data_IF_524077813710
#
_entry.id   IF_524077813710
#
_cell.length_a   1.000
_cell.length_b   1.000
_cell.length_c   1.000
_cell.angle_alpha   90.00
_cell.angle_beta   90.00
_cell.angle_gamma   90.00
#
_symmetry.space_group_name_H-M   'P 1'
#
loop_
_entity.id
_entity.type
_entity.pdbx_description
1 polymer ?
#
# COMPACT_ATOMS: atom_id res chain seq x y z
N UNK A 1 -37.57 2.89 54.25
CA UNK A 1 -37.24 3.47 53.20
C UNK A 1 -35.86 4.47 53.90
N UNK A 2 -35.00 3.44 54.58
CA UNK A 2 -33.88 3.78 54.63
C UNK A 2 -32.28 2.55 54.12
N UNK A 3 -33.37 1.80 53.05
CA UNK A 3 -32.09 0.92 52.59
C UNK A 3 -31.95 1.45 51.71
N UNK A 4 -32.71 2.02 50.65
CA UNK A 4 -32.67 2.95 49.35
C UNK A 4 -31.53 4.00 49.32
N UNK A 5 -31.24 4.73 50.37
CA UNK A 5 -30.54 5.72 50.58
C UNK A 5 -29.19 5.39 50.26
N UNK A 6 -28.62 3.98 51.28
CA UNK A 6 -27.22 3.50 51.56
C UNK A 6 -26.92 2.94 50.14
N UNK A 7 -27.95 2.20 49.15
CA UNK A 7 -27.67 1.51 48.21
C UNK A 7 -27.17 2.89 46.54
N UNK A 8 -28.07 3.55 46.74
CA UNK A 8 -28.23 5.07 46.00
C UNK A 8 -26.32 5.38 46.11
N UNK A 9 -25.50 5.47 47.54
CA UNK A 9 -24.44 6.02 47.79
C UNK A 9 -23.48 4.85 47.61
N UNK A 10 -23.62 3.76 47.52
CA UNK A 10 -22.54 2.71 46.82
C UNK A 10 -22.39 2.65 45.47
N UNK A 11 -23.74 3.03 45.21
CA UNK A 11 -23.69 2.90 43.02
C UNK A 11 -22.96 4.47 42.95
N UNK A 12 -23.23 5.40 43.22
CA UNK A 12 -22.23 6.59 42.95
C UNK A 12 -20.96 6.63 43.37
N UNK A 13 -20.42 5.99 43.99
CA UNK A 13 -19.18 5.98 44.35
C UNK A 13 -18.05 4.70 43.86
N UNK A 14 -19.10 3.28 43.35
CA UNK A 14 -18.75 2.97 42.53
C UNK A 14 -18.41 3.32 40.91
N UNK A 15 -19.81 4.25 40.47
CA UNK A 15 -19.40 4.54 39.30
C UNK A 15 -18.48 5.64 39.42
N UNK A 16 -18.41 6.59 40.00
CA UNK A 16 -17.15 7.73 40.18
C UNK A 16 -15.84 6.83 40.53
N UNK A 17 -15.64 5.61 41.11
CA UNK A 17 -14.76 4.71 40.93
C UNK A 17 -14.30 4.54 39.86
N UNK A 18 -15.15 3.82 38.77
CA UNK A 18 -14.65 3.00 37.45
C UNK A 18 -14.64 4.39 36.23
N UNK A 19 -15.48 5.78 36.57
CA UNK A 19 -14.87 6.68 35.82
C UNK A 19 -13.43 7.21 36.16
N UNK A 20 -12.97 7.50 37.46
CA UNK A 20 -11.60 7.53 37.60
C UNK A 20 -10.36 6.09 37.31
N UNK A 21 -11.04 4.94 36.82
CA UNK A 21 -10.13 3.78 37.36
C UNK A 21 -9.82 4.08 35.43
N UNK A 22 -10.82 4.51 34.60
CA UNK A 22 -11.13 4.32 33.32
C UNK A 22 -10.13 5.67 32.82
N UNK A 23 -10.50 6.92 33.52
CA UNK A 23 -9.49 8.20 33.06
C UNK A 23 -8.04 7.77 33.49
N UNK A 24 -7.65 7.21 34.98
CA UNK A 24 -6.44 6.71 35.00
C UNK A 24 -5.96 5.77 34.10
N UNK A 25 -6.35 4.56 33.80
CA UNK A 25 -6.01 3.25 32.87
C UNK A 25 -5.91 4.35 31.91
N UNK A 26 -6.37 5.15 31.08
CA UNK A 26 -6.75 5.85 29.82
C UNK A 26 -5.23 6.79 29.96
N UNK A 27 -5.08 7.38 30.59
CA UNK A 27 -3.88 8.18 31.01
C UNK A 27 -3.41 7.66 30.98
N UNK A 28 -2.94 6.39 31.68
CA UNK A 28 -1.86 5.37 31.57
C UNK A 28 -1.26 4.98 30.36
N UNK A 29 -2.10 4.49 29.27
CA UNK A 29 -1.55 4.02 28.22
C UNK A 29 -1.67 5.05 26.99
N UNK A 30 -2.59 6.28 27.59
CA UNK A 30 -1.74 7.04 26.36
C UNK A 30 -0.34 7.28 26.49
N UNK A 31 0.07 7.73 28.06
CA UNK A 31 1.97 8.00 28.24
C UNK A 31 2.33 6.51 28.03
N UNK A 32 2.09 5.39 27.71
CA UNK A 32 2.88 4.09 27.08
C UNK A 32 2.85 4.20 26.00
N UNK A 33 1.80 4.76 25.49
CA UNK A 33 2.07 4.12 23.71
C UNK A 33 2.69 5.49 23.05
N UNK A 34 2.60 6.79 23.73
CA UNK A 34 3.24 7.88 23.23
C UNK A 34 4.92 7.40 23.01
N UNK A 35 5.45 7.11 24.64
CA UNK A 35 6.77 6.73 24.87
C UNK A 35 7.06 5.45 23.54
N UNK A 36 6.05 5.03 23.64
CA UNK A 36 6.15 3.80 22.51
C UNK A 36 6.32 4.09 20.87
N UNK A 37 5.77 4.98 20.80
CA UNK A 37 5.74 5.42 19.70
C UNK A 37 7.13 6.19 19.11
N UNK A 38 7.56 7.43 20.00
CA UNK A 38 8.80 7.81 20.15
C UNK A 38 9.82 6.88 20.58
N UNK A 39 10.04 5.95 20.68
CA UNK A 39 10.89 4.82 21.22
C UNK A 39 11.01 4.09 19.59
N UNK A 40 9.87 3.50 19.34
CA UNK A 40 10.04 3.19 17.62
C UNK A 40 10.77 3.96 16.83
N UNK A 41 10.39 4.92 16.54
CA UNK A 41 10.68 6.46 15.81
C UNK A 41 12.35 6.73 16.25
N UNK A 42 12.76 6.45 17.22
CA UNK A 42 14.18 7.01 17.72
C UNK A 42 15.00 5.58 17.21
N UNK A 43 14.59 4.54 17.13
CA UNK A 43 15.29 3.36 16.16
C UNK A 43 15.70 3.65 14.88
N UNK A 44 14.89 4.65 14.46
CA UNK A 44 15.12 4.53 12.48
C UNK A 44 15.99 6.07 12.63
N UNK A 45 17.82 5.93 12.38
CA UNK A 45 18.03 7.14 12.45
C UNK A 45 17.64 8.22 11.77
N UNK A 46 17.60 9.59 12.07
CA UNK A 46 17.31 10.60 11.53
C UNK A 46 15.32 10.47 11.45
N UNK A 47 15.07 10.00 11.51
CA UNK A 47 13.12 10.06 11.85
C UNK A 47 13.01 10.54 13.38
N UNK A 48 11.77 11.45 12.55
CA UNK A 48 10.90 11.63 13.96
C UNK A 48 9.50 11.99 13.59
N UNK A 49 8.84 11.94 14.18
CA UNK A 49 7.32 11.86 14.38
C UNK A 49 6.54 13.05 14.96
N UNK A 50 5.20 14.25 14.60
CA UNK A 50 5.00 15.05 15.70
C UNK A 50 3.44 14.50 14.90
N UNK A 51 2.53 14.65 15.95
CA UNK A 51 1.07 14.65 15.87
C UNK A 51 0.47 15.85 16.91
N UNK A 52 -0.55 15.93 16.14
CA UNK A 52 -1.32 17.31 17.30
C UNK A 52 -2.41 16.05 18.67
N UNK A 53 -2.36 15.05 17.88
CA UNK A 53 -3.53 14.07 18.59
C UNK A 53 -3.29 12.65 18.87
N UNK A 54 -3.28 11.99 19.93
CA UNK A 54 -3.24 10.51 20.23
C UNK A 54 -4.35 10.17 20.65
N UNK A 55 -5.32 9.44 20.28
CA UNK A 55 -6.46 8.86 21.00
C UNK A 55 -6.07 6.93 21.10
N UNK A 56 -6.30 6.53 22.06
CA UNK A 56 -6.17 5.21 22.33
C UNK A 56 -7.56 4.48 22.93
N UNK A 57 -8.01 3.57 22.08
CA UNK A 57 -9.34 2.45 21.68
C UNK A 57 -8.29 1.43 22.99
N UNK A 58 -8.92 1.03 23.76
CA UNK A 58 -8.39 0.06 24.92
C UNK A 58 -8.80 -1.44 24.68
N UNK A 59 -9.97 -1.17 24.43
CA UNK A 59 -11.00 -2.41 24.07
C UNK A 59 -10.56 -2.89 22.73
N UNK A 60 -10.45 -2.36 21.86
CA UNK A 60 -9.92 -2.99 20.48
C UNK A 60 -8.64 -2.62 20.11
N UNK A 61 -7.84 -2.39 20.96
CA UNK A 61 -6.16 -1.86 21.06
C UNK A 61 -6.24 -0.57 19.36
N UNK A 62 -7.08 0.24 19.61
CA UNK A 62 -7.01 1.36 18.18
C UNK A 62 -5.93 2.08 18.90
N UNK A 63 -5.08 2.62 18.00
CA UNK A 63 -4.23 3.87 18.50
C UNK A 63 -4.59 4.95 17.54
N UNK A 64 -5.09 5.84 17.22
CA UNK A 64 -5.15 6.95 16.74
C UNK A 64 -4.19 8.07 16.45
N UNK A 65 -3.94 8.63 15.65
CA UNK A 65 -2.99 9.81 15.34
C UNK A 65 -3.66 11.19 14.75
N UNK A 66 -3.66 12.15 14.62
CA UNK A 66 -3.85 13.23 13.99
C UNK A 66 -3.39 14.08 13.63
N UNK A 67 -3.44 15.03 12.61
CA UNK A 67 -2.44 15.86 11.97
C UNK A 67 -0.68 15.15 12.17
N UNK A 68 -0.87 14.04 11.29
CA UNK A 68 0.52 13.46 11.57
C UNK A 68 1.43 14.16 10.86
N UNK A 69 2.46 14.82 11.16
CA UNK A 69 3.77 15.20 10.29
C UNK A 69 5.23 13.79 10.38
N UNK A 70 5.65 13.32 9.53
CA UNK A 70 6.57 12.15 9.65
C UNK A 70 7.72 12.99 8.93
N UNK A 71 9.24 12.99 9.35
CA UNK A 71 10.41 13.47 9.15
C UNK A 71 11.32 13.05 9.21
N UNK A 72 12.41 12.55 8.09
CA UNK A 72 13.71 11.90 8.25
C UNK A 72 14.35 13.08 7.50
N UNK A 73 15.66 13.87 7.83
CA UNK A 73 16.00 14.46 7.40
C UNK A 73 15.29 15.63 6.59
N UNK A 74 15.44 15.61 4.99
CA UNK A 74 14.90 16.60 4.59
C UNK A 74 13.15 16.24 3.69
N UNK A 75 13.57 14.87 3.85
CA UNK A 75 11.90 14.26 3.80
C UNK A 75 11.24 14.86 4.74
N UNK A 76 9.54 14.56 4.43
CA UNK A 76 8.63 15.34 4.65
C UNK A 76 7.43 14.56 4.48
N UNK A 77 6.28 13.77 5.31
CA UNK A 77 5.34 13.65 4.73
C UNK A 77 4.27 13.86 5.85
N UNK A 78 3.02 13.88 5.40
CA UNK A 78 1.98 14.44 6.03
C UNK A 78 0.55 13.19 6.05
N UNK A 79 0.19 13.41 7.14
CA UNK A 79 -1.51 13.02 7.29
C UNK A 79 -2.45 13.16 7.61
N UNK A 80 -3.68 13.66 7.87
CA UNK A 80 -4.35 13.91 8.33
C UNK A 80 -4.79 13.09 9.77
N UNK A 81 -5.14 11.92 9.36
CA UNK A 81 -5.08 10.82 10.32
C UNK A 81 -4.34 9.40 10.29
N UNK A 82 -3.95 8.89 10.80
CA UNK A 82 -3.13 7.69 11.14
C UNK A 82 -3.61 6.87 12.19
N UNK A 83 -4.15 5.77 11.42
CA UNK A 83 -4.97 4.64 12.35
C UNK A 83 -3.93 3.05 12.44
N UNK A 84 -3.48 2.82 13.61
CA UNK A 84 -3.17 1.43 13.97
C UNK A 84 -4.28 0.75 14.70
N UNK A 85 -4.25 -1.09 14.11
CA UNK A 85 -5.35 -1.88 14.19
C UNK A 85 -4.03 -3.39 14.54
N UNK A 86 -4.90 -4.06 15.46
CA UNK A 86 -4.28 -5.52 15.46
C UNK A 86 -2.84 -6.11 14.58
N UNK A 87 -2.06 -4.94 15.66
CA UNK A 87 -0.62 -5.06 15.46
C UNK A 87 -0.15 -5.97 16.91
N UNK A 88 1.24 -6.02 15.94
CA UNK A 88 2.24 -6.89 17.26
C UNK A 88 2.82 -6.36 17.51
N UNK A 89 2.87 -6.42 19.07
CA UNK A 89 3.64 -5.54 20.11
C UNK A 89 4.87 -6.62 20.39
N UNK A 90 5.08 -7.29 20.09
CA UNK A 90 6.06 -8.80 20.78
C UNK A 90 7.44 -7.97 19.89
N UNK A 91 7.38 -8.09 18.45
CA UNK A 91 8.45 -8.10 17.70
C UNK A 91 8.70 -6.37 17.39
N UNK A 92 10.27 -6.26 16.92
CA UNK A 92 10.51 -4.78 16.34
C UNK A 92 9.99 -4.01 15.19
N UNK A 93 9.64 -5.40 14.69
CA UNK A 93 8.68 -5.47 13.49
C UNK A 93 7.91 -5.88 13.38
N UNK A 94 6.24 -5.52 13.58
CA UNK A 94 5.35 -6.18 13.63
C UNK A 94 5.14 -7.56 12.89
N UNK A 95 4.32 -8.53 13.42
CA UNK A 95 4.67 -9.58 12.27
C UNK A 95 3.16 -9.82 11.56
N UNK A 96 2.38 -9.33 12.35
CA UNK A 96 1.15 -8.38 11.52
C UNK A 96 0.50 -7.21 11.97
N UNK A 97 0.59 -6.26 10.89
CA UNK A 97 -0.32 -5.13 11.19
C UNK A 97 -1.46 -4.26 10.34
N UNK A 98 -2.50 -4.29 10.57
CA UNK A 98 -3.43 -3.47 9.62
C UNK A 98 -3.35 -1.88 10.42
N UNK A 99 -3.19 -1.12 9.24
CA UNK A 99 -3.25 0.64 9.41
C UNK A 99 -3.57 1.27 8.24
N UNK A 100 -4.88 2.26 8.14
CA UNK A 100 -5.23 3.41 7.70
C UNK A 100 -5.06 4.87 7.29
N UNK A 101 -4.66 5.19 6.56
CA UNK A 101 -3.99 6.59 6.92
C UNK A 101 -5.08 7.59 6.03
N UNK A 102 -5.50 8.42 6.34
CA UNK A 102 -6.41 9.27 5.63
C UNK A 102 -5.57 10.81 5.11
N UNK A 103 -5.64 11.61 4.55
CA UNK A 103 -5.55 12.98 3.97
C UNK A 103 -3.91 12.78 3.55
N UNK A 104 -3.46 11.28 2.85
CA UNK A 104 -2.07 11.28 2.85
C UNK A 104 -2.00 12.41 1.87
N UNK A 105 -0.33 13.28 2.31
CA UNK A 105 -0.09 14.20 1.01
C UNK A 105 2.09 14.22 1.35
N UNK A 106 2.41 13.54 -0.14
CA UNK A 106 3.75 13.30 0.18
C UNK A 106 4.50 13.86 -1.40
N UNK A 107 5.51 14.96 -1.35
CA UNK A 107 5.67 14.87 -2.53
C UNK A 107 6.01 14.04 -3.67
N UNK A 108 6.18 14.32 -4.95
CA UNK A 108 6.27 12.70 -5.72
C UNK A 108 7.79 12.86 -6.52
N UNK A 109 9.14 14.04 -5.27
CA UNK A 109 10.30 14.14 -5.59
C UNK A 109 11.57 12.57 -5.20
N UNK A 110 12.34 12.88 -5.99
CA UNK A 110 13.61 11.81 -5.70
C UNK A 110 14.10 11.56 -4.27
N UNK A 111 14.04 12.52 -3.08
CA UNK A 111 13.92 12.42 -1.76
C UNK A 111 12.90 11.54 -1.52
N UNK A 112 11.87 11.53 -1.77
CA UNK A 112 10.45 10.59 -1.20
C UNK A 112 10.79 9.45 -1.71
N UNK A 113 10.57 9.05 -3.14
CA UNK A 113 10.39 8.18 -4.19
C UNK A 113 11.77 7.62 -5.21
N UNK A 114 12.80 8.35 -4.60
CA UNK A 114 14.03 7.74 -5.16
C UNK A 114 13.74 7.70 -7.18
N UNK A 115 14.30 6.19 -7.16
CA UNK A 115 14.35 6.42 -8.73
C UNK A 115 13.00 6.69 -9.49
N UNK A 116 11.61 6.30 -8.89
CA UNK A 116 10.04 6.33 -9.08
C UNK A 116 9.92 7.91 -9.76
N UNK A 117 10.67 8.87 -8.70
CA UNK A 117 10.50 10.24 -9.13
C UNK A 117 10.39 10.52 -10.46
N UNK A 118 11.52 10.42 -11.01
CA UNK A 118 11.19 11.43 -12.51
C UNK A 118 10.35 10.87 -13.45
N UNK A 119 9.53 9.57 -12.85
CA UNK A 119 8.61 8.60 -13.59
C UNK A 119 7.32 9.77 -13.84
N UNK A 120 6.81 9.77 -12.37
CA UNK A 120 5.96 10.69 -11.68
C UNK A 120 6.59 12.20 -12.02
N UNK A 121 7.08 12.78 -12.38
CA UNK A 121 7.67 14.27 -12.66
C UNK A 121 6.85 14.44 -14.23
N UNK A 122 7.80 13.17 -14.95
CA UNK A 122 7.38 13.21 -16.27
C UNK A 122 5.62 13.22 -16.61
N UNK A 123 4.79 12.28 -15.47
CA UNK A 123 3.43 12.43 -15.59
C UNK A 123 3.05 13.25 -14.84
N UNK A 124 3.73 14.57 -14.49
CA UNK A 124 3.32 15.76 -14.21
C UNK A 124 2.75 15.40 -12.54
N UNK A 125 3.43 14.70 -12.02
CA UNK A 125 2.59 14.06 -10.81
C UNK A 125 3.79 14.71 -9.33
N UNK A 126 3.34 15.96 -9.28
CA UNK A 126 4.13 16.74 -8.35
C UNK A 126 4.49 16.05 -6.67
N UNK A 127 3.02 15.75 -6.36
CA UNK A 127 2.52 15.42 -4.89
C UNK A 127 1.94 13.83 -5.43
N UNK A 128 1.59 12.85 -4.40
CA UNK A 128 0.51 12.20 -4.05
C UNK A 128 -0.16 12.64 -3.21
N UNK A 129 -1.54 12.55 -3.36
CA UNK A 129 -2.53 13.05 -2.40
C UNK A 129 -3.72 11.62 -2.25
N UNK A 130 -4.05 11.49 -1.09
CA UNK A 130 -4.97 10.09 -0.91
C UNK A 130 -5.26 9.61 0.15
N UNK A 131 -5.62 8.57 0.21
CA UNK A 131 -6.07 7.60 1.29
C UNK A 131 -5.77 6.34 1.19
N UNK A 132 -4.89 5.50 2.10
CA UNK A 132 -4.14 4.62 1.79
C UNK A 132 -4.93 3.51 3.50
N UNK A 133 -4.42 2.29 3.27
CA UNK A 133 -4.93 1.12 4.36
C UNK A 133 -3.56 -0.29 3.74
N UNK A 134 -3.18 -0.17 4.97
CA UNK A 134 -2.54 -1.48 4.64
C UNK A 134 -2.43 -2.64 5.90
N UNK A 135 -2.98 -3.81 5.37
CA UNK A 135 -3.18 -5.16 6.13
C UNK A 135 -2.32 -6.50 5.30
N UNK A 136 -0.86 -6.41 6.33
CA UNK A 136 -0.29 -7.74 6.71
C UNK A 136 -0.22 -8.51 7.37
N UNK A 137 0.33 -9.95 7.17
CA UNK A 137 0.51 -10.53 8.21
C UNK A 137 1.98 -11.60 7.93
N UNK A 138 2.90 -11.98 9.09
CA UNK A 138 4.29 -12.50 8.50
C UNK A 138 3.78 -14.47 8.94
N UNK A 139 4.65 -14.87 8.40
CA UNK A 139 4.69 -16.28 8.82
C UNK A 139 6.12 -16.81 9.27
N UNK A 140 6.92 -16.64 10.28
CA UNK A 140 7.74 -16.31 10.64
C UNK A 140 8.69 -18.03 10.07
N UNK A 141 7.92 -19.31 10.43
CA UNK A 141 7.87 -20.62 10.49
C UNK A 141 8.35 -20.66 8.12
N UNK A 142 7.61 -20.14 7.90
CA UNK A 142 7.64 -20.54 6.36
C UNK A 142 8.35 -19.06 5.39
N UNK A 143 8.79 -18.20 6.25
CA UNK A 143 9.03 -16.85 5.83
C UNK A 143 8.81 -16.12 5.15
N UNK A 144 7.42 -16.27 4.89
CA UNK A 144 6.32 -15.66 3.94
C UNK A 144 5.72 -14.34 4.66
N UNK A 145 5.30 -13.24 3.56
CA UNK A 145 5.06 -11.84 3.95
C UNK A 145 3.31 -12.19 3.39
N UNK A 146 2.54 -11.83 3.67
CA UNK A 146 1.06 -12.13 3.22
C UNK A 146 0.93 -10.67 3.13
N UNK A 147 0.69 -10.10 2.19
CA UNK A 147 0.00 -8.61 2.10
C UNK A 147 -1.23 -8.60 1.50
N UNK A 148 -2.33 -8.72 2.61
CA UNK A 148 -3.35 -8.76 2.37
C UNK A 148 -4.11 -8.33 1.30
N UNK A 149 -4.30 -6.61 2.12
CA UNK A 149 -4.40 -5.88 1.30
C UNK A 149 -3.52 -4.44 1.41
N UNK A 150 -3.14 -3.95 0.11
CA UNK A 150 -2.57 -2.47 0.19
C UNK A 150 -3.58 -2.08 -0.61
N UNK A 151 -3.97 -0.59 -0.21
CA UNK A 151 -5.16 0.38 -0.73
C UNK A 151 -4.20 1.31 -0.97
N UNK A 152 -4.23 2.00 -2.00
CA UNK A 152 -4.49 3.23 -2.22
C UNK A 152 -5.36 4.29 -3.01
N UNK A 153 -6.23 5.41 -2.94
CA UNK A 153 -7.39 6.11 -3.85
C UNK A 153 -6.80 7.76 -3.62
N UNK A 154 -6.17 8.09 -4.85
CA UNK A 154 -5.69 9.14 -5.24
C UNK A 154 -6.87 9.48 -6.60
N UNK A 155 -7.68 10.83 -5.58
CA UNK A 155 -8.96 11.13 -6.92
C UNK A 155 -8.09 11.83 -8.13
N UNK A 156 -7.09 12.45 -8.41
CA UNK A 156 -6.19 12.18 -9.89
C UNK A 156 -5.75 11.61 -10.29
N UNK A 157 -5.02 10.15 -9.58
CA UNK A 157 -4.63 9.03 -10.19
C UNK A 157 -5.43 7.65 -10.68
N UNK A 158 -6.37 7.59 -9.44
CA UNK A 158 -6.90 6.43 -9.19
C UNK A 158 -7.22 5.41 -8.15
N UNK A 159 -7.64 4.37 -7.85
CA UNK A 159 -7.78 3.66 -7.06
C UNK A 159 -7.00 2.69 -7.12
N UNK A 160 -5.66 1.80 -6.39
CA UNK A 160 -5.36 0.68 -6.17
C UNK A 160 -5.23 0.21 -5.64
N UNK A 161 -5.35 -1.62 -5.84
CA UNK A 161 -5.61 -2.40 -4.89
C UNK A 161 -4.94 -3.41 -4.62
N UNK A 162 -4.23 -4.17 -3.65
CA UNK A 162 -2.97 -4.70 -3.91
C UNK A 162 -2.96 -5.93 -3.17
N UNK A 163 -2.99 -7.33 -3.00
CA UNK A 163 -2.42 -8.38 -2.42
C UNK A 163 -1.26 -9.28 -3.13
N UNK A 164 -0.45 -9.64 -2.00
CA UNK A 164 0.70 -10.09 -2.88
C UNK A 164 1.35 -11.17 -1.76
N UNK A 165 1.84 -12.48 -1.60
CA UNK A 165 2.56 -12.98 -1.09
C UNK A 165 4.10 -13.06 -1.24
N UNK A 166 4.82 -12.40 -0.27
CA UNK A 166 6.19 -12.25 -0.65
C UNK A 166 7.01 -13.28 0.13
N UNK A 167 7.61 -14.25 -0.53
CA UNK A 167 8.66 -15.28 0.12
C UNK A 167 9.70 -15.32 0.54
N UNK A 168 10.54 -15.70 1.50
CA UNK A 168 12.25 -15.50 1.62
C UNK A 168 12.54 -14.27 2.40
N UNK A 169 11.58 -14.11 3.14
CA UNK A 169 11.56 -12.48 3.42
C UNK A 169 11.53 -12.76 5.37
N UNK A 170 12.98 -12.22 5.91
CA UNK A 170 13.07 -11.79 7.49
C UNK A 170 12.72 -10.55 7.61
N UNK A 171 11.78 -10.67 8.14
CA UNK A 171 11.13 -9.34 9.31
C UNK A 171 12.32 -9.09 10.98
N UNK A 172 12.42 -9.98 11.30
CA UNK A 172 13.35 -10.09 12.36
C UNK A 172 14.43 -9.35 12.31
N UNK A 173 15.19 -9.49 11.17
CA UNK A 173 16.70 -9.01 10.94
C UNK A 173 16.47 -8.51 9.09
N UNK A 174 15.47 -7.48 8.72
CA UNK A 174 15.04 -6.87 8.10
C UNK A 174 15.77 -5.97 7.27
N UNK A 175 16.53 -6.30 6.19
CA UNK A 175 17.34 -5.04 5.86
C UNK A 175 17.40 -5.00 4.46
N UNK A 176 17.94 -4.10 3.79
CA UNK A 176 17.47 -3.73 2.34
C UNK A 176 18.78 -4.61 0.98
N UNK A 177 19.31 -5.28 1.71
CA UNK A 177 20.22 -5.93 1.10
C UNK A 177 20.20 -7.69 0.67
N UNK A 178 18.68 -7.70 1.73
CA UNK A 178 18.15 -9.41 1.71
C UNK A 178 17.04 -9.03 0.89
N UNK A 179 16.53 -8.07 0.55
CA UNK A 179 15.32 -7.93 -0.87
C UNK A 179 15.61 -8.77 -1.98
N UNK A 180 17.30 -9.12 -2.44
CA UNK A 180 17.74 -9.45 -2.99
C UNK A 180 17.58 -11.09 -3.37
N UNK A 181 16.55 -11.69 -2.49
CA UNK A 181 16.38 -13.03 -2.13
C UNK A 181 15.10 -13.05 -2.62
N UNK A 182 13.81 -12.18 -2.33
CA UNK A 182 12.55 -12.46 -2.43
C UNK A 182 12.16 -12.74 -3.53
N UNK A 183 11.18 -13.40 -3.37
CA UNK A 183 10.04 -14.16 -4.28
C UNK A 183 8.93 -13.85 -4.23
N UNK A 184 8.92 -13.82 -5.32
CA UNK A 184 6.92 -13.47 -5.83
C UNK A 184 6.14 -14.48 -5.96
N UNK A 185 5.01 -14.66 -4.65
CA UNK A 185 4.18 -15.59 -5.05
C UNK A 185 2.92 -15.38 -5.72
N UNK A 186 1.79 -15.60 -5.27
CA UNK A 186 0.11 -15.13 -5.85
C UNK A 186 0.27 -14.01 -5.12
N UNK A 187 -0.67 -13.01 -6.23
CA UNK A 187 -1.15 -12.07 -5.94
C UNK A 187 -2.21 -11.19 -6.84
N UNK A 188 -2.12 -10.30 -6.53
CA UNK A 188 -3.75 -9.54 -7.67
C UNK A 188 -3.53 -7.93 -7.03
N UNK A 189 -3.63 -7.24 -8.29
CA UNK A 189 -3.38 -6.08 -8.45
C UNK A 189 -4.89 -5.57 -9.28
N UNK A 190 -5.44 -4.74 -8.35
CA UNK A 190 -6.70 -3.92 -8.73
C UNK A 190 -6.38 -2.48 -9.06
N UNK A 191 -6.80 -2.26 -10.34
CA UNK A 191 -6.55 -0.49 -10.30
C UNK A 191 -7.71 -0.04 -11.42
N UNK A 192 -8.12 1.89 -10.74
CA UNK A 192 -9.28 2.06 -11.38
C UNK A 192 -8.78 3.31 -11.88
N UNK A 193 -8.94 3.50 -12.99
CA UNK A 193 -7.93 4.53 -13.66
C UNK A 193 -9.07 5.79 -12.87
N UNK A 194 -8.24 7.11 -12.81
CA UNK A 194 -9.07 8.28 -12.44
C UNK A 194 -8.18 9.26 -13.67
N UNK A 195 -7.70 9.33 -14.45
CA UNK A 195 -7.16 9.97 -15.16
C UNK A 195 -5.20 9.88 -15.10
N UNK A 196 -4.70 8.72 -14.36
CA UNK A 196 -3.29 8.11 -14.71
C UNK A 196 -3.09 7.62 -16.22
N UNK A 197 -3.96 6.96 -17.06
CA UNK A 197 -3.48 6.78 -18.43
C UNK A 197 -3.79 7.62 -19.24
N UNK A 198 -3.99 8.61 -19.22
CA UNK A 198 -4.72 9.80 -20.03
C UNK A 198 -3.07 10.53 -19.57
N UNK A 199 -2.42 10.49 -18.53
CA UNK A 199 -1.56 11.24 -18.16
C UNK A 199 -0.14 10.62 -18.43
N UNK A 200 -0.26 9.50 -18.82
CA UNK A 200 0.96 8.70 -19.42
C UNK A 200 0.66 8.77 -21.09
N UNK A 201 -0.50 9.07 -21.31
CA UNK A 201 -0.86 9.26 -23.33
C UNK A 201 0.00 10.96 -23.55
N UNK A 202 -0.29 11.63 -22.74
CA UNK A 202 -0.25 13.50 -22.61
C UNK A 202 1.56 13.55 -22.62
N UNK A 203 1.94 12.31 -21.71
CA UNK A 203 3.84 12.35 -21.47
C UNK A 203 4.55 11.99 -22.84
N UNK A 204 4.01 10.46 -23.13
CA UNK A 204 4.27 9.86 -24.74
C UNK A 204 4.03 10.47 -25.67
N UNK A 205 2.76 11.44 -25.83
CA UNK A 205 2.59 12.59 -26.93
C UNK A 205 3.19 12.94 -26.90
N UNK A 206 3.76 14.09 -25.73
CA UNK A 206 5.20 15.32 -25.89
C UNK A 206 6.46 14.68 -25.68
N UNK A 207 6.85 13.55 -25.53
CA UNK A 207 8.06 13.36 -25.51
C UNK A 207 8.52 12.92 -26.77
N UNK A 208 7.60 12.48 -27.85
CA UNK A 208 7.52 12.01 -29.35
C UNK A 208 7.21 13.25 -30.35
N UNK A 209 7.10 14.44 -29.68
CA UNK A 209 5.96 15.52 -30.35
C UNK A 209 5.03 15.16 -31.34
N UNK A 210 4.22 14.21 -30.55
CA UNK A 210 2.74 13.60 -31.60
C UNK A 210 1.57 13.99 -31.06
N UNK A 211 0.26 13.94 -31.43
CA UNK A 211 -0.88 14.20 -30.41
C UNK A 211 -0.42 12.90 -29.58
N UNK A 212 -2.07 13.16 -28.68
CA UNK A 212 -2.32 12.33 -28.30
C UNK A 212 -3.21 10.52 -28.18
N UNK A 213 -3.98 11.32 -29.54
CA UNK A 213 -4.67 9.87 -29.89
C UNK A 213 -3.53 9.17 -31.18
N UNK A 214 -2.88 9.61 -31.27
CA UNK A 214 -1.16 9.14 -31.85
C UNK A 214 -0.78 8.06 -31.12
N UNK A 215 -0.36 9.04 -29.87
CA UNK A 215 0.57 8.01 -28.50
C UNK A 215 -0.01 6.89 -28.44
N UNK A 216 -1.64 7.19 -27.82
CA UNK A 216 -2.54 5.93 -27.72
C UNK A 216 -2.57 4.68 -29.10
N UNK A 217 -2.34 5.25 -30.02
CA UNK A 217 -2.63 4.22 -30.59
C UNK A 217 -0.79 3.42 -30.99
N UNK A 218 -0.30 4.21 -31.65
CA UNK A 218 1.06 3.62 -30.67
C UNK A 218 1.25 2.47 -29.48
N UNK A 219 1.04 3.06 -28.21
CA UNK A 219 0.93 2.08 -27.33
C UNK A 219 0.38 0.69 -27.45
N UNK A 220 -1.34 1.29 -27.73
CA UNK A 220 -1.81 -0.15 -28.09
C UNK A 220 -1.03 -1.19 -29.51
N UNK A 221 -0.46 -0.99 -30.19
CA UNK A 221 -0.26 -1.18 -31.34
C UNK A 221 0.88 -1.66 -30.73
N UNK A 222 2.33 -1.25 -29.85
CA UNK A 222 2.97 -2.10 -29.70
C UNK A 222 2.47 -3.27 -28.89
N UNK A 223 1.56 -3.19 -27.94
CA UNK A 223 1.10 -4.55 -27.04
C UNK A 223 0.46 -5.32 -28.10
N UNK A 224 -0.48 -4.86 -28.90
CA UNK A 224 -0.79 -6.30 -30.17
C UNK A 224 0.06 -6.78 -30.93
N UNK A 225 1.29 -6.13 -31.34
CA UNK A 225 2.33 -6.56 -31.72
C UNK A 225 3.41 -7.49 -30.76
N UNK A 226 3.00 -7.31 -29.13
CA UNK A 226 3.90 -8.30 -28.40
C UNK A 226 3.06 -9.23 -28.43
N UNK A 227 1.40 -9.34 -28.31
CA UNK A 227 0.40 -10.55 -28.04
C UNK A 227 1.01 -11.00 -29.11
N UNK A 228 0.90 -10.45 -30.83
CA UNK A 228 1.01 -11.35 -32.00
C UNK A 228 2.23 -12.41 -31.99
N UNK A 229 3.51 -11.56 -31.40
CA UNK A 229 4.81 -12.49 -31.41
C UNK A 229 4.96 -13.37 -30.15
N UNK A 230 3.99 -13.21 -28.86
CA UNK A 230 3.67 -14.10 -28.07
C UNK A 230 3.05 -15.40 -28.42
N UNK A 231 1.87 -15.82 -29.59
CA UNK A 231 0.96 -16.40 -30.07
C UNK A 231 1.90 -16.97 -30.95
N UNK A 232 3.20 -16.48 -32.02
CA UNK A 232 3.99 -16.86 -32.52
C UNK A 232 5.25 -18.39 -31.92
N UNK A 233 5.31 -17.62 -31.04
CA UNK A 233 6.35 -18.36 -29.82
C UNK A 233 4.95 -19.70 -29.14
N UNK A 234 3.84 -19.83 -29.23
CA UNK A 234 3.23 -20.50 -28.44
C UNK A 234 3.30 -20.04 -26.88
N UNK A 235 3.52 -19.02 -26.11
CA UNK A 235 3.38 -18.10 -25.31
C UNK A 235 2.23 -17.46 -25.19
N UNK A 236 0.42 -18.71 -25.33
CA UNK A 236 -0.70 -17.76 -25.08
C UNK A 236 -1.27 -17.07 -24.07
N UNK A 237 -1.07 -17.37 -23.26
CA UNK A 237 -1.01 -16.68 -21.63
C UNK A 237 -0.42 -14.88 -21.68
N UNK A 238 0.86 -15.11 -22.09
CA UNK A 238 1.47 -13.60 -22.90
C UNK A 238 0.97 -13.07 -23.26
N UNK A 239 0.39 -13.79 -24.56
CA UNK A 239 -0.42 -13.22 -25.29
C UNK A 239 -1.57 -12.28 -25.03
N UNK A 240 -2.38 -13.12 -24.27
CA UNK A 240 -3.59 -12.94 -23.58
C UNK A 240 -3.67 -11.74 -22.58
N UNK A 241 -2.34 -11.69 -21.49
CA UNK A 241 -1.99 -10.68 -20.83
C UNK A 241 -1.47 -9.17 -21.87
N UNK A 242 -1.06 -9.04 -22.73
CA UNK A 242 -0.82 -8.15 -23.44
C UNK A 242 -1.86 -7.89 -24.35
N UNK A 243 -3.04 -8.24 -24.86
CA UNK A 243 -3.97 -8.15 -25.31
C UNK A 243 -5.13 -7.54 -24.26
N UNK A 244 -5.15 -7.84 -22.85
CA UNK A 244 -5.96 -7.80 -21.68
C UNK A 244 -5.08 -5.92 -21.57
N UNK A 245 -4.47 -6.12 -21.30
CA UNK A 245 -3.63 -4.40 -21.37
C UNK A 245 -3.39 -3.58 -22.39
N UNK A 246 -3.67 -4.04 -23.68
CA UNK A 246 -4.45 -3.09 -24.75
C UNK A 246 -5.27 -2.40 -24.55
N UNK A 247 -6.55 -3.43 -24.10
CA UNK A 247 -7.99 -3.60 -24.52
C UNK A 247 -7.96 -2.00 -22.82
N UNK A 248 -7.15 -2.51 -21.99
CA UNK A 248 -7.28 -1.66 -20.69
C UNK A 248 -7.02 -0.23 -21.49
N UNK A 249 -6.36 0.14 -22.58
CA UNK A 249 -5.28 1.13 -23.06
C UNK A 249 -6.26 2.06 -23.70
N UNK A 250 -7.16 1.80 -24.54
CA UNK A 250 -8.21 1.97 -25.39
C UNK A 250 -9.52 2.09 -24.33
N UNK A 251 -9.68 1.71 -23.55
CA UNK A 251 -11.10 1.99 -22.74
C UNK A 251 -11.01 1.85 -21.02
N UNK A 252 -9.66 2.95 -20.86
CA UNK A 252 -9.33 2.47 -19.24
C UNK A 252 -10.56 2.84 -18.09
N UNK A 253 -11.03 2.12 -17.57
CA UNK A 253 -12.07 1.65 -16.33
C UNK A 253 -11.12 1.56 -15.68
N UNK A 254 -11.23 -0.07 -15.11
CA UNK A 254 -10.36 -0.97 -14.30
C UNK A 254 -9.85 -2.08 -14.96
N UNK A 255 -8.53 -2.27 -14.42
CA UNK A 255 -7.68 -3.77 -15.08
C UNK A 255 -7.52 -4.24 -13.73
N UNK A 256 -7.45 -5.88 -14.11
CA UNK A 256 -7.51 -6.49 -12.95
C UNK A 256 -5.96 -7.72 -13.23
N UNK A 257 -4.84 -7.31 -12.72
CA UNK A 257 -3.84 -7.99 -12.96
C UNK A 257 -3.61 -9.24 -11.93
N UNK A 258 -3.75 -10.49 -12.03
CA UNK A 258 -3.38 -11.86 -11.24
C UNK A 258 -2.24 -12.69 -11.72
N UNK A 259 -0.99 -12.86 -10.64
CA UNK A 259 -0.16 -13.91 -10.97
C UNK A 259 -0.47 -14.98 -9.63
N UNK A 260 0.14 -16.00 -10.20
CA UNK A 260 -0.32 -17.84 -9.06
C UNK A 260 0.83 -18.80 -10.25
N UNK A 261 2.45 -18.06 -9.90
CA UNK A 261 3.12 -19.17 -10.31
C UNK A 261 3.40 -20.32 -9.70
N UNK A 262 3.47 -21.42 -10.19
CA UNK A 262 3.31 -22.65 -9.74
C UNK A 262 4.26 -22.73 -8.12
N UNK A 263 5.50 -22.26 -8.31
CA UNK A 263 6.50 -22.11 -7.04
C UNK A 263 6.86 -20.70 -6.72
N UNK A 264 6.95 -20.29 -5.98
CA UNK A 264 7.36 -18.52 -5.53
C UNK A 264 9.02 -17.87 -6.81
N UNK A 265 8.83 -17.11 -7.61
CA UNK A 265 9.73 -16.60 -8.39
C UNK A 265 10.49 -15.85 -7.86
N UNK A 266 12.00 -15.77 -8.04
CA UNK A 266 12.53 -14.70 -7.55
C UNK A 266 12.84 -13.69 -8.18
N UNK A 267 12.54 -12.46 -7.40
CA UNK A 267 12.31 -10.89 -8.50
C UNK A 267 13.27 -10.71 -9.54
N UNK A 268 14.29 -11.05 -8.91
CA UNK A 268 15.68 -10.55 -9.86
C UNK A 268 15.92 -11.41 -11.21
N UNK A 269 15.05 -12.94 -11.44
CA UNK A 269 15.13 -12.98 -12.76
C UNK A 269 14.04 -11.66 -13.76
N UNK A 270 13.69 -10.99 -13.09
CA UNK A 270 12.81 -10.18 -13.82
C UNK A 270 13.64 -8.82 -14.30
N UNK A 271 15.35 -8.84 -13.92
CA UNK A 271 15.92 -7.86 -14.26
C UNK A 271 17.29 -8.24 -15.28
N UNK A 272 17.14 -10.22 -15.15
CA UNK A 272 18.64 -10.49 -15.83
C UNK A 272 18.02 -10.81 -17.33
N UNK A 273 17.27 -9.77 -18.10
CA UNK A 273 17.67 -10.07 -19.29
C UNK A 273 16.58 -11.09 -20.00
N UNK A 274 15.10 -11.64 -19.53
CA UNK A 274 14.05 -12.25 -19.72
C UNK A 274 13.11 -10.98 -20.79
N UNK A 275 12.98 -11.78 -21.95
CA UNK A 275 11.61 -10.77 -22.22
C UNK A 275 10.64 -11.04 -21.86
N UNK A 276 9.38 -9.78 -22.22
CA UNK A 276 8.34 -9.82 -21.09
C UNK A 276 7.20 -10.74 -20.90
N UNK A 277 7.27 -11.55 -22.36
CA UNK A 277 6.04 -12.85 -22.32
C UNK A 277 7.02 -14.14 -21.61
N UNK A 278 8.11 -14.18 -21.35
CA UNK A 278 8.83 -15.39 -20.19
C UNK A 278 8.32 -15.03 -18.68
N UNK A 279 8.07 -13.14 -18.69
CA UNK A 279 7.98 -13.60 -17.41
C UNK A 279 6.58 -13.39 -16.88
N UNK A 280 5.85 -12.57 -17.73
CA UNK A 280 4.31 -13.46 -17.70
C UNK A 280 3.77 -14.80 -17.36
N UNK A 281 4.44 -15.30 -18.42
CA UNK A 281 4.16 -17.14 -18.26
C UNK A 281 5.21 -17.58 -17.01
N UNK A 282 6.09 -16.99 -16.56
CA UNK A 282 6.97 -17.30 -15.65
C UNK A 282 6.24 -16.94 -14.22
N UNK A 283 5.44 -15.95 -14.11
CA UNK A 283 4.18 -15.73 -13.19
C UNK A 283 3.00 -16.26 -13.21
N UNK A 284 2.61 -16.97 -14.20
CA UNK A 284 1.07 -17.39 -14.71
C UNK A 284 0.17 -16.33 -14.83
N UNK A 285 0.87 -15.18 -14.95
CA UNK A 285 0.02 -13.95 -15.05
C UNK A 285 -1.61 -13.81 -15.98
N UNK A 286 -2.37 -13.21 -15.23
CA UNK A 286 -3.25 -12.90 -15.88
C UNK A 286 -3.75 -11.46 -15.75
N UNK A 287 -4.36 -10.51 -16.93
CA UNK A 287 -5.07 -9.43 -17.12
C UNK A 287 -6.35 -9.53 -17.66
N UNK A 288 -7.44 -8.64 -17.12
CA UNK A 288 -8.84 -8.97 -16.82
C UNK A 288 -9.16 -7.40 -17.23
N UNK A 289 -9.94 -6.79 -17.87
CA UNK A 289 -10.85 -5.72 -17.43
C UNK A 289 -11.75 -5.45 -17.04
N UNK A 290 -12.47 -4.66 -16.31
CA UNK A 290 -13.54 -4.60 -15.79
C UNK A 290 -13.95 -3.37 -15.79
N UNK A 291 -15.84 -3.20 -15.63
CA UNK A 291 -16.42 -1.77 -15.53
C UNK A 291 -15.86 -1.55 -14.12
N UNK A 292 -15.65 0.02 -13.78
CA UNK A 292 -15.13 0.09 -12.96
C UNK A 292 -16.59 0.82 -11.70
N UNK A 293 -17.60 -0.08 -11.01
CA UNK A 293 -18.39 0.36 -10.54
C UNK A 293 -17.27 1.29 -9.18
N UNK A 294 -17.53 2.33 -9.43
CA UNK A 294 -17.01 3.63 -8.26
C UNK A 294 -18.03 3.50 -7.26
N UNK A 295 -17.39 2.58 -5.49
CA UNK A 295 -18.61 2.31 -4.76
C UNK A 295 -18.10 3.94 -4.15
N UNK A 296 -19.41 4.37 -4.78
CA UNK A 296 -20.06 5.94 -4.14
C UNK A 296 -20.75 5.91 -2.61
#
# INVERSE_FOLDING_TARGET
MKFLGRFSKILVGFVLFMVLAYGGLQWFVHDQVDKGIHEAVARIPGMDVKYSRLDVRIFDQTVTLTEVELSQGAKRIFADKVEFFDFDEKHSMPHHMRMAVQGLVMPADFTHLGALAPLLEALGVLELRGDGALDYAYSPTDKVLHVNDFRFDDKELGNLELSIDLSNVDLDDYRMEKLVGLHIGAGSLRFVDAGLVERIFETYARSRNMSREMAREVMVGELETLAAQARAEDMEQAAQAYAGLAGFLVEPEGILVRTDPEQPVPWMYFFMGRNGAESINLLNLTVEEFAGESDQ
#
